data_IF_288118503773
#
_entry.id   IF_288118503773
#
_cell.length_a   1.000
_cell.length_b   1.000
_cell.length_c   1.000
_cell.angle_alpha   90.00
_cell.angle_beta   90.00
_cell.angle_gamma   90.00
#
_symmetry.space_group_name_H-M   'P 1'
#
loop_
_entity.id
_entity.type
_entity.pdbx_description
1 polymer ?
#
# COMPACT_ATOMS: atom_id res chain seq x y z
N UNK A 1 -1.23 -6.79 -25.49
CA UNK A 1 -2.44 -5.79 -26.44
C UNK A 1 -3.07 -6.78 -27.42
N UNK A 2 -4.42 -5.98 -27.53
CA UNK A 2 -5.23 -6.40 -28.20
C UNK A 2 -5.66 -5.76 -29.73
N UNK A 3 -5.19 -5.66 -30.41
CA UNK A 3 -5.28 -4.57 -31.95
C UNK A 3 -6.50 -4.50 -32.06
N UNK A 4 -7.58 -5.74 -32.10
CA UNK A 4 -9.12 -5.47 -32.53
C UNK A 4 -9.86 -4.58 -31.56
N UNK A 5 -9.51 -4.12 -30.44
CA UNK A 5 -9.70 -3.39 -29.45
C UNK A 5 -9.23 -2.59 -29.15
N UNK A 6 -7.99 -2.07 -29.77
CA UNK A 6 -7.08 -0.25 -29.52
C UNK A 6 -7.87 0.38 -30.72
N UNK A 7 -7.43 1.21 -30.74
CA UNK A 7 -7.86 2.36 -31.43
C UNK A 7 -6.60 3.32 -32.12
N UNK A 8 -6.81 4.54 -32.84
CA UNK A 8 -5.52 5.60 -33.13
C UNK A 8 -4.66 6.16 -32.35
N UNK A 9 -5.50 5.94 -30.97
CA UNK A 9 -4.78 6.59 -29.77
C UNK A 9 -5.26 6.07 -28.68
N UNK A 10 -5.48 4.94 -28.49
CA UNK A 10 -5.74 4.01 -27.49
C UNK A 10 -5.50 2.67 -27.45
N UNK A 11 -5.10 2.49 -26.55
CA UNK A 11 -4.01 0.58 -26.52
C UNK A 11 -4.79 0.33 -25.15
N UNK A 12 -5.78 -1.39 -25.80
CA UNK A 12 -6.18 -2.03 -24.47
C UNK A 12 -5.17 -3.35 -24.58
N UNK A 13 -4.80 -3.15 -23.34
CA UNK A 13 -3.81 -4.43 -22.56
C UNK A 13 -5.05 -5.03 -21.90
N UNK A 14 -4.47 -6.64 -22.13
CA UNK A 14 -5.36 -7.52 -21.61
C UNK A 14 -4.46 -8.16 -20.99
N UNK A 15 -4.97 -9.21 -19.54
CA UNK A 15 -4.05 -10.10 -18.93
C UNK A 15 -2.89 -9.17 -18.32
N UNK A 16 -3.28 -7.57 -17.79
CA UNK A 16 -2.58 -7.03 -16.78
C UNK A 16 -1.76 -7.93 -15.34
N UNK A 17 -1.11 -7.40 -15.58
CA UNK A 17 -0.35 -8.09 -14.24
C UNK A 17 1.38 -7.20 -13.78
N UNK A 18 1.52 -7.00 -12.53
CA UNK A 18 2.75 -6.43 -12.18
C UNK A 18 3.56 -5.93 -12.69
N UNK A 19 4.17 -6.89 -13.58
CA UNK A 19 5.33 -6.71 -14.65
C UNK A 19 4.79 -5.97 -16.12
N UNK A 20 3.26 -5.73 -15.92
CA UNK A 20 2.73 -4.76 -16.96
C UNK A 20 2.98 -2.67 -16.63
N UNK A 21 3.45 -2.69 -15.38
CA UNK A 21 3.84 -1.58 -14.97
C UNK A 21 4.44 -1.09 -15.79
N UNK A 22 4.91 0.25 -16.26
CA UNK A 22 6.23 1.29 -16.25
C UNK A 22 5.67 2.25 -17.01
N UNK A 23 6.61 2.35 -18.52
CA UNK A 23 6.59 3.82 -19.05
C UNK A 23 5.93 3.04 -20.65
N UNK A 24 5.10 3.76 -20.65
CA UNK A 24 4.66 3.15 -22.21
C UNK A 24 4.55 4.69 -23.21
N UNK A 25 5.48 4.61 -24.35
CA UNK A 25 5.63 5.21 -24.56
C UNK A 25 4.75 5.26 -26.11
N UNK A 26 4.38 6.25 -27.17
CA UNK A 26 3.23 6.46 -28.45
C UNK A 26 4.49 6.89 -28.81
N UNK A 27 4.58 6.56 -30.48
CA UNK A 27 5.63 7.49 -31.09
C UNK A 27 4.37 7.52 -32.87
N UNK A 28 4.39 8.19 -33.60
CA UNK A 28 3.96 8.79 -34.40
C UNK A 28 5.18 9.53 -35.72
N UNK A 29 6.02 8.96 -36.67
CA UNK A 29 6.56 9.06 -37.44
C UNK A 29 5.84 9.34 -38.66
N UNK A 30 6.20 10.11 -39.31
CA UNK A 30 6.12 10.64 -41.22
C UNK A 30 6.95 9.95 -41.54
N UNK A 31 6.52 9.47 -43.25
CA UNK A 31 7.30 8.63 -43.56
C UNK A 31 7.94 10.21 -45.22
N UNK A 32 9.06 9.83 -46.18
CA UNK A 32 9.74 10.43 -46.52
C UNK A 32 8.34 11.98 -47.15
N UNK A 33 9.23 12.61 -47.32
CA UNK A 33 10.68 13.06 -47.33
C UNK A 33 11.33 13.74 -45.92
N UNK A 34 10.32 13.58 -45.04
CA UNK A 34 10.72 14.90 -43.92
C UNK A 34 11.17 13.69 -42.68
N UNK A 35 10.50 12.48 -42.41
CA UNK A 35 10.97 11.60 -41.57
C UNK A 35 10.79 11.81 -39.68
N UNK A 36 9.84 13.19 -39.71
CA UNK A 36 9.57 13.77 -38.74
C UNK A 36 9.20 12.64 -37.69
N UNK A 37 9.57 12.55 -36.50
CA UNK A 37 9.03 11.58 -35.18
C UNK A 37 8.69 12.67 -34.02
N UNK A 38 7.35 12.40 -33.78
CA UNK A 38 6.37 13.05 -32.64
C UNK A 38 6.28 11.59 -31.70
N UNK A 39 6.69 11.96 -30.54
CA UNK A 39 5.75 10.95 -29.32
C UNK A 39 5.64 11.70 -27.94
N UNK A 40 4.87 10.88 -27.05
CA UNK A 40 4.74 11.37 -25.48
C UNK A 40 4.74 9.76 -24.62
N UNK A 41 4.92 10.11 -23.89
CA UNK A 41 5.38 8.91 -22.98
C UNK A 41 4.89 9.04 -21.56
N UNK A 42 3.57 7.95 -21.28
CA UNK A 42 2.80 8.31 -19.59
C UNK A 42 3.55 6.77 -18.26
N UNK A 43 3.22 6.98 -17.48
CA UNK A 43 3.51 5.62 -16.60
C UNK A 43 2.20 5.05 -16.37
N UNK A 44 2.34 3.88 -16.79
CA UNK A 44 1.33 2.82 -16.09
C UNK A 44 1.17 1.97 -14.51
N UNK A 45 0.72 2.43 -13.67
CA UNK A 45 1.03 1.50 -12.64
C UNK A 45 0.05 0.58 -12.31
N UNK A 46 -0.06 -0.32 -11.49
CA UNK A 46 -0.57 -1.76 -11.32
C UNK A 46 -0.50 -1.57 -9.94
N UNK A 47 -2.14 -1.76 -9.36
CA UNK A 47 -2.61 -1.78 -7.72
C UNK A 47 -2.88 -2.86 -7.49
N UNK A 48 -2.42 -3.82 -6.29
CA UNK A 48 -2.62 -4.89 -5.99
C UNK A 48 -3.22 -4.78 -4.13
N UNK A 49 -4.65 -4.46 -4.28
CA UNK A 49 -5.27 -4.67 -2.84
C UNK A 49 -4.85 -5.55 -1.79
N UNK A 50 -4.48 -5.46 -0.91
CA UNK A 50 -4.56 -6.27 0.54
C UNK A 50 -5.60 -7.15 -0.11
N UNK A 51 -5.79 -9.00 0.08
CA UNK A 51 -6.90 -9.40 0.27
C UNK A 51 -7.58 -9.21 1.66
N UNK A 52 -6.63 -8.78 2.66
CA UNK A 52 -7.83 -9.25 4.01
C UNK A 52 -6.95 -7.71 4.78
N UNK A 53 -8.00 -7.26 5.78
CA UNK A 53 -7.60 -6.33 6.47
C UNK A 53 -6.06 -6.51 7.59
N UNK A 54 -5.32 -5.33 8.11
CA UNK A 54 -4.13 -5.78 8.54
C UNK A 54 -4.41 -6.68 10.04
N UNK A 55 -3.21 -7.55 10.70
CA UNK A 55 -3.87 -8.18 11.45
C UNK A 55 -2.50 -7.92 12.86
N UNK A 56 -3.35 -7.31 14.28
CA UNK A 56 -3.21 -7.17 14.82
C UNK A 56 -2.12 -8.33 16.04
N UNK A 57 -0.62 -8.44 15.99
CA UNK A 57 -0.07 -9.41 16.88
C UNK A 57 0.52 -9.06 18.53
N UNK A 58 1.06 -9.42 19.39
CA UNK A 58 1.88 -9.46 20.23
C UNK A 58 1.02 -9.12 21.48
N UNK A 59 0.05 -8.76 21.46
CA UNK A 59 -1.25 -8.28 22.16
C UNK A 59 -1.50 -9.58 23.45
N UNK A 60 -1.82 -9.08 24.73
CA UNK A 60 -2.41 -10.14 25.74
C UNK A 60 -3.42 -10.14 26.06
N UNK A 61 -4.42 -11.67 26.24
CA UNK A 61 -5.65 -11.82 26.70
C UNK A 61 -5.98 -10.61 27.82
N UNK A 62 -5.14 -10.22 28.59
CA UNK A 62 -5.70 -9.46 29.96
C UNK A 62 -4.41 -8.60 30.30
N UNK A 63 -5.06 -7.04 30.77
CA UNK A 63 -4.23 -6.04 31.09
C UNK A 63 -4.52 -5.21 32.34
N UNK A 64 -3.32 -4.95 33.11
CA UNK A 64 -3.83 -4.35 34.35
C UNK A 64 -3.64 -2.72 34.29
N UNK A 65 -4.18 -1.88 34.86
CA UNK A 65 -3.30 -0.72 34.22
C UNK A 65 -1.91 -0.55 34.99
N UNK A 66 -1.10 0.17 34.76
CA UNK A 66 0.52 0.16 34.96
C UNK A 66 0.81 -0.89 33.95
N UNK A 67 0.41 -1.61 33.17
CA UNK A 67 1.19 -2.72 32.16
C UNK A 67 1.19 -1.45 30.69
N UNK A 68 2.29 -2.37 30.21
CA UNK A 68 2.85 -1.84 28.65
C UNK A 68 2.22 -3.01 27.57
N UNK A 69 1.07 -2.30 26.92
CA UNK A 69 1.07 -2.89 26.25
C UNK A 69 1.99 -2.27 24.24
N UNK A 70 2.38 -3.58 24.16
CA UNK A 70 3.18 -3.71 22.48
C UNK A 70 2.29 -4.33 21.43
N UNK A 71 2.52 -3.90 20.98
CA UNK A 71 1.36 -4.65 19.99
C UNK A 71 2.22 -4.46 17.72
N UNK A 72 2.00 -5.12 17.21
CA UNK A 72 2.51 -5.03 15.93
C UNK A 72 0.84 -5.46 15.21
N UNK A 73 0.72 -3.97 14.30
CA UNK A 73 0.12 -4.33 13.27
C UNK A 73 0.24 -4.66 11.81
N UNK A 74 0.60 -5.85 11.20
CA UNK A 74 0.91 -6.28 9.99
C UNK A 74 -0.28 -6.07 8.96
N UNK A 75 -0.23 -5.44 7.45
CA UNK A 75 -0.95 -5.64 6.18
C UNK A 75 -0.55 -7.31 5.71
N UNK A 76 -1.90 -7.50 4.91
CA UNK A 76 -1.83 -7.87 4.15
C UNK A 76 -0.68 -7.52 2.69
N UNK A 77 -0.17 -8.84 2.07
CA UNK A 77 0.47 -8.46 0.56
C UNK A 77 -0.03 -7.39 -0.09
N UNK A 78 0.56 -6.03 -0.51
CA UNK A 78 -0.17 -5.36 -1.54
C UNK A 78 0.62 -4.75 -2.42
N UNK A 79 0.45 -3.83 -3.61
CA UNK A 79 1.27 -2.95 -4.04
C UNK A 79 0.50 -1.60 -4.46
N UNK A 80 0.72 -0.54 -4.45
CA UNK A 80 2.38 -0.67 -3.21
C UNK A 80 1.96 -1.14 -1.68
N UNK A 81 2.94 -0.84 -1.18
CA UNK A 81 2.31 -1.25 0.32
C UNK A 81 1.52 -0.39 1.23
N UNK A 82 1.07 -1.13 1.64
CA UNK A 82 -0.59 -0.49 2.79
C UNK A 82 -0.16 0.72 3.55
N UNK A 83 -1.03 1.82 4.29
CA UNK A 83 -0.50 2.97 4.74
C UNK A 83 -1.44 2.68 6.36
N UNK A 84 -0.66 2.01 7.16
CA UNK A 84 -0.87 1.74 8.33
C UNK A 84 -1.00 2.70 9.62
N UNK A 85 -2.07 3.27 10.51
CA UNK A 85 -2.57 3.46 11.12
C UNK A 85 -3.22 2.87 12.72
N UNK A 86 -2.94 3.85 13.67
CA UNK A 86 -3.36 2.89 15.32
C UNK A 86 -4.13 3.87 15.59
N UNK A 87 -5.24 3.29 16.31
CA UNK A 87 -6.74 3.92 16.87
C UNK A 87 -6.60 3.19 18.42
N UNK A 88 -6.75 3.70 18.71
CA UNK A 88 -6.92 3.47 20.67
C UNK A 88 -8.28 3.45 21.14
N UNK A 89 -9.00 3.16 21.00
CA UNK A 89 -10.90 3.27 21.32
C UNK A 89 -11.50 4.30 20.44
N UNK A 90 -11.16 4.37 19.04
CA UNK A 90 -11.40 5.12 18.11
C UNK A 90 -10.61 6.45 17.66
N UNK A 91 -9.69 7.05 19.15
CA UNK A 91 -9.22 8.06 18.72
C UNK A 91 -7.81 8.13 18.21
N UNK A 92 -7.50 8.40 17.16
CA UNK A 92 -5.98 8.48 16.12
C UNK A 92 -4.85 8.27 17.38
N UNK A 93 -4.08 7.61 16.50
CA UNK A 93 -2.28 8.05 17.67
C UNK A 93 -1.99 8.88 16.40
N UNK A 94 -1.86 10.19 17.20
CA UNK A 94 -0.94 11.16 16.30
C UNK A 94 0.30 11.33 16.68
N UNK A 95 1.03 11.60 15.77
CA UNK A 95 2.49 11.15 15.86
C UNK A 95 3.77 10.11 16.03
N UNK A 96 4.99 10.10 16.48
CA UNK A 96 5.92 8.93 16.48
C UNK A 96 5.48 8.72 17.91
N UNK A 97 5.08 9.74 19.12
CA UNK A 97 4.67 8.80 20.28
C UNK A 97 4.20 7.90 20.22
N UNK A 98 4.97 6.83 20.79
CA UNK A 98 4.47 5.32 21.25
C UNK A 98 4.71 4.70 19.74
N UNK A 99 4.45 5.08 18.24
CA UNK A 99 4.50 4.30 17.10
C UNK A 99 5.90 4.17 16.87
N UNK A 100 5.83 2.99 16.39
CA UNK A 100 7.06 2.50 15.21
C UNK A 100 7.13 2.25 13.97
N UNK A 101 7.32 2.90 13.04
CA UNK A 101 7.15 2.32 11.70
C UNK A 101 8.43 1.28 11.22
N UNK A 102 8.16 0.17 10.66
CA UNK A 102 9.29 -0.29 10.02
C UNK A 102 9.39 -0.14 8.56
N UNK A 103 10.50 -0.89 8.35
CA UNK A 103 10.32 -0.59 6.74
C UNK A 103 9.79 -1.60 5.77
N UNK A 104 9.19 -1.34 4.85
CA UNK A 104 8.08 -2.13 3.88
C UNK A 104 9.07 -3.49 3.36
N UNK A 105 8.53 -4.47 3.72
CA UNK A 105 9.05 -6.18 3.89
C UNK A 105 8.25 -6.53 1.85
N UNK A 106 9.11 -6.31 1.22
CA UNK A 106 9.39 -6.74 -0.51
C UNK A 106 9.27 -8.31 -0.35
N UNK A 107 8.70 -8.97 -0.95
CA UNK A 107 8.21 -10.16 -1.49
C UNK A 107 8.68 -10.60 -2.66
N UNK A 108 8.78 -11.72 -2.70
CA UNK A 108 9.04 -12.44 -4.35
C UNK A 108 8.29 -12.63 -5.27
N UNK A 109 7.08 -12.24 -5.04
CA UNK A 109 6.10 -11.91 -5.73
C UNK A 109 5.74 -10.57 -6.24
N UNK A 110 6.93 -9.77 -5.58
CA UNK A 110 6.98 -8.31 -5.99
C UNK A 110 5.93 -7.32 -5.53
N UNK A 111 5.00 -7.89 -3.98
CA UNK A 111 4.30 -7.36 -3.50
C UNK A 111 4.99 -7.03 -1.94
N UNK A 112 4.38 -6.26 -1.74
CA UNK A 112 4.59 -5.52 0.13
C UNK A 112 3.84 -6.23 1.26
N UNK A 113 4.28 -5.90 1.88
CA UNK A 113 3.65 -5.74 3.76
C UNK A 113 4.16 -4.33 4.48
N UNK A 114 3.51 -3.99 4.95
CA UNK A 114 3.81 -3.06 5.44
C UNK A 114 3.44 -3.20 7.03
N UNK A 115 4.62 -2.93 8.06
CA UNK A 115 4.37 -2.76 9.76
C UNK A 115 4.17 -1.85 10.21
N UNK A 116 3.11 -2.06 11.46
CA UNK A 116 3.60 -0.36 12.39
C UNK A 116 3.36 -1.34 14.29
N UNK A 117 4.36 -0.79 14.44
CA UNK A 117 4.28 -0.74 15.73
C UNK A 117 3.62 0.03 16.82
N UNK A 118 2.79 -0.63 17.70
CA UNK A 118 2.44 0.45 18.98
C UNK A 118 2.61 0.13 20.58
N UNK A 119 3.44 1.03 20.77
CA UNK A 119 3.90 0.71 22.54
C UNK A 119 2.97 1.55 23.67
N UNK A 120 2.40 1.71 24.36
CA UNK A 120 1.96 2.64 25.37
C UNK A 120 1.83 1.84 26.70
N UNK A 121 1.83 2.80 27.85
CA UNK A 121 1.43 2.09 29.50
C UNK A 121 -0.24 2.70 29.33
N UNK A 122 -0.86 1.63 29.70
CA UNK A 122 -2.03 1.46 30.23
C UNK A 122 -2.33 2.14 31.12
N UNK A 123 -3.29 3.11 31.32
CA UNK A 123 -3.68 4.52 32.34
C UNK A 123 -5.12 4.05 31.97
N UNK A 124 -5.94 4.50 33.54
CA UNK A 124 -7.39 4.71 33.36
C UNK A 124 -8.28 5.00 32.12
N UNK A 125 -7.67 6.05 31.79
CA UNK A 125 -8.67 6.78 30.47
C UNK A 125 -8.75 6.32 29.60
N UNK A 126 -8.01 4.85 28.95
CA UNK A 126 -7.68 3.93 28.52
C UNK A 126 -8.87 2.32 28.78
N UNK A 127 -9.14 2.39 29.51
CA UNK A 127 -10.90 1.83 30.27
C UNK A 127 -11.69 2.48 30.19
N UNK A 128 -12.14 2.98 29.51
CA UNK A 128 -13.44 3.58 29.37
C UNK A 128 -14.45 3.53 30.71
N UNK A 129 -15.02 4.33 31.11
CA UNK A 129 -15.70 4.37 32.26
C UNK A 129 -16.47 3.13 32.70
N UNK A 130 -16.09 2.14 33.43
CA UNK A 130 -16.92 0.72 33.86
C UNK A 130 -18.78 1.17 33.92
N UNK A 131 -19.58 0.91 33.49
CA UNK A 131 -21.22 1.60 33.90
C UNK A 131 -21.22 -0.01 34.66
#
# INVERSE_FOLDING_TARGET
>A
MQLARSGRTSVYLRNVNLHSAGTYRCEVSAEAPSFDTVGGQKDMAVLVLPTEGPRITGGQAQYRIGDTVSVNCTSAKSKPAATLRWFVNDVAVVGADGTTEYSTTLHADGLETASLGLRFVLTEDHFGAAT
#
